data_IF_526756802778
#
_entry.id   IF_526756802778
#
_cell.length_a   1.000
_cell.length_b   1.000
_cell.length_c   1.000
_cell.angle_alpha   90.00
_cell.angle_beta   90.00
_cell.angle_gamma   90.00
#
_symmetry.space_group_name_H-M   'P 1'
#
loop_
_entity.id
_entity.type
_entity.pdbx_description
1 polymer ?
#
# COMPACT_ATOMS: atom_id res chain seq x y z
N UNK A 1 -4.19 1.65 6.13
CA UNK A 1 -5.52 2.58 6.84
C UNK A 1 -6.63 1.54 6.71
N UNK A 2 -7.83 1.39 8.12
CA UNK A 2 -8.78 0.31 7.48
C UNK A 2 -10.25 0.73 6.94
N UNK A 3 -10.49 1.16 5.54
CA UNK A 3 -11.36 0.82 4.92
C UNK A 3 -12.51 0.58 5.11
N UNK A 4 -12.81 -0.89 6.16
CA UNK A 4 -13.75 -1.61 5.99
C UNK A 4 -14.30 -2.20 4.92
N UNK A 5 -13.40 -2.20 3.92
CA UNK A 5 -13.63 -3.02 2.47
C UNK A 5 -12.15 -4.20 2.42
N UNK A 6 -12.35 -5.17 3.69
CA UNK A 6 -10.47 -5.99 3.09
C UNK A 6 -11.07 -6.45 2.00
N UNK A 7 -10.48 -6.70 1.15
CA UNK A 7 -10.00 -7.72 -0.36
C UNK A 7 -8.86 -7.95 -0.83
N UNK A 8 -8.14 -8.77 -0.86
CA UNK A 8 -7.26 -9.62 -1.47
C UNK A 8 -6.65 -10.31 0.00
N UNK A 9 -5.70 -11.29 0.05
CA UNK A 9 -5.39 -11.67 0.67
C UNK A 9 -3.98 -11.06 1.95
N UNK A 10 -4.31 -10.83 3.08
CA UNK A 10 -3.18 -10.22 4.37
C UNK A 10 -3.31 -10.43 5.57
N UNK A 11 -2.49 -10.69 6.34
CA UNK A 11 -3.03 -10.62 7.33
C UNK A 11 -2.51 -9.68 8.23
N UNK A 12 -3.12 -9.32 9.69
CA UNK A 12 -2.27 -7.75 10.63
C UNK A 12 -2.82 -7.53 11.78
N UNK A 13 -2.02 -7.44 12.95
CA UNK A 13 -2.22 -7.25 13.93
C UNK A 13 -2.27 -6.40 14.51
N UNK A 14 -3.51 -6.06 15.20
CA UNK A 14 -4.13 -4.57 15.39
C UNK A 14 -3.93 -4.69 16.79
N UNK A 15 -3.74 -3.49 17.51
CA UNK A 15 -3.72 -2.95 19.07
C UNK A 15 -4.83 -2.79 19.43
N UNK A 16 -5.39 -2.70 20.94
CA UNK A 16 -6.57 -2.30 21.26
C UNK A 16 -6.62 -0.65 21.28
N UNK A 17 -5.67 -0.04 20.65
CA UNK A 17 -6.08 1.53 20.75
C UNK A 17 -6.38 1.46 19.30
N UNK A 18 -5.88 0.73 17.83
CA UNK A 18 -5.79 0.72 16.77
C UNK A 18 -7.98 0.10 16.30
N UNK A 19 -7.78 -1.02 17.38
CA UNK A 19 -9.44 -1.62 17.17
C UNK A 19 -10.71 -0.18 17.44
N UNK A 20 -9.89 0.47 18.96
CA UNK A 20 -10.89 1.80 18.89
C UNK A 20 -11.16 2.62 17.41
N UNK A 21 -10.37 2.82 17.12
CA UNK A 21 -10.01 4.10 16.14
C UNK A 21 -10.40 3.44 14.59
N UNK A 22 -10.66 2.09 14.47
CA UNK A 22 -11.39 1.11 13.33
C UNK A 22 -12.91 0.34 13.61
N UNK A 23 -13.39 1.33 14.69
CA UNK A 23 -14.33 0.94 14.97
C UNK A 23 -14.91 -0.89 15.19
N UNK A 24 -13.69 -1.39 16.37
CA UNK A 24 -13.73 -3.02 15.83
C UNK A 24 -13.64 -3.85 14.79
N UNK A 25 -12.87 -2.62 13.53
CA UNK A 25 -12.41 -3.63 12.08
C UNK A 25 -13.62 -3.52 11.35
N UNK A 26 -14.98 -3.06 11.77
CA UNK A 26 -16.16 -2.96 10.85
C UNK A 26 -16.09 -3.13 9.45
N UNK A 27 -17.23 -4.26 9.21
CA UNK A 27 -16.41 -4.50 7.66
C UNK A 27 -17.82 -4.18 7.27
N UNK A 28 -17.89 -3.56 5.79
CA UNK A 28 -18.86 -3.20 5.16
C UNK A 28 -19.42 -4.68 4.15
N UNK A 29 -18.70 -5.69 3.94
CA UNK A 29 -19.16 -6.46 3.21
C UNK A 29 -20.04 -7.64 4.48
N UNK A 30 -21.34 -7.78 4.03
CA UNK A 30 -22.20 -8.45 4.68
C UNK A 30 -21.90 -10.11 4.79
N UNK A 31 -21.72 -9.71 6.25
CA UNK A 31 -20.81 -11.15 6.71
C UNK A 31 -21.70 -11.83 8.17
N UNK A 32 -21.74 -13.38 8.17
CA UNK A 32 -22.27 -14.02 9.18
C UNK A 32 -21.36 -14.01 10.40
N UNK A 33 -21.31 -13.69 11.35
CA UNK A 33 -20.04 -14.29 12.39
C UNK A 33 -20.23 -15.87 13.00
N UNK A 34 -19.28 -16.39 12.39
CA UNK A 34 -18.88 -17.80 12.36
C UNK A 34 -18.12 -18.07 13.55
N UNK A 35 -17.82 -19.20 14.07
CA UNK A 35 -16.70 -19.45 14.93
C UNK A 35 -17.14 -20.39 16.00
N UNK A 36 -15.64 -21.01 16.44
CA UNK A 36 -15.54 -22.02 17.61
C UNK A 36 -15.57 -20.89 18.95
N UNK A 37 -15.75 -20.85 19.98
CA UNK A 37 -15.98 -20.37 20.82
C UNK A 37 -14.10 -20.95 21.96
N UNK A 38 -13.26 -21.04 21.35
CA UNK A 38 -11.85 -21.89 21.20
C UNK A 38 -11.51 -20.85 21.87
N UNK A 39 -10.36 -21.08 22.56
CA UNK A 39 -9.43 -19.90 22.94
C UNK A 39 -9.54 -18.93 24.07
N UNK A 40 -8.41 -17.93 24.60
CA UNK A 40 -8.77 -16.93 25.58
C UNK A 40 -8.26 -15.45 25.07
N UNK A 41 -9.39 -14.46 25.31
CA UNK A 41 -9.14 -13.10 25.20
C UNK A 41 -7.66 -12.63 26.08
N UNK A 42 -7.30 -13.76 26.66
CA UNK A 42 -6.02 -12.94 27.68
C UNK A 42 -4.51 -14.10 27.04
N UNK A 43 -4.94 -14.39 26.58
CA UNK A 43 -3.50 -14.99 25.48
C UNK A 43 -3.19 -14.07 25.12
N UNK A 44 -1.22 -14.36 25.72
CA UNK A 44 -0.19 -13.54 25.38
C UNK A 44 0.44 -13.83 23.74
N UNK A 45 0.04 -14.98 23.23
CA UNK A 45 0.04 -14.81 22.06
C UNK A 45 -0.94 -15.36 21.15
N UNK A 46 -1.67 -14.63 20.28
CA UNK A 46 -2.38 -14.37 19.01
C UNK A 46 -3.02 -15.89 18.76
N UNK A 47 -2.18 -17.00 18.85
CA UNK A 47 -2.31 -18.44 18.21
C UNK A 47 -3.58 -19.15 19.11
N UNK A 48 -3.17 -18.57 20.61
CA UNK A 48 -4.49 -18.98 21.59
C UNK A 48 -5.46 -18.32 22.26
N UNK A 49 -5.37 -17.15 21.12
CA UNK A 49 -6.58 -16.22 21.29
C UNK A 49 -7.75 -16.91 20.96
N UNK A 50 -8.63 -15.78 21.53
CA UNK A 50 -10.02 -16.33 20.98
C UNK A 50 -10.40 -16.55 19.80
N UNK A 51 -10.79 -17.04 18.60
CA UNK A 51 -11.21 -17.52 17.70
C UNK A 51 -12.69 -17.01 17.20
N UNK A 52 -12.59 -15.67 16.09
CA UNK A 52 -13.90 -15.53 15.45
C UNK A 52 -13.84 -15.77 14.43
N UNK A 53 -14.90 -15.68 13.40
CA UNK A 53 -14.82 -15.88 11.55
C UNK A 53 -15.84 -14.98 11.32
N UNK A 54 -15.53 -14.29 10.12
CA UNK A 54 -16.94 -13.73 9.54
C UNK A 54 -16.84 -14.02 8.26
N UNK A 55 -17.96 -14.76 7.28
CA UNK A 55 -18.04 -15.36 6.19
C UNK A 55 -19.02 -14.68 5.57
N UNK A 56 -18.48 -13.95 4.49
CA UNK A 56 -19.10 -13.07 3.41
C UNK A 56 -20.22 -13.89 3.04
N UNK A 57 -21.15 -13.22 2.36
CA UNK A 57 -22.41 -14.17 2.52
C UNK A 57 -22.51 -13.79 0.42
N UNK A 58 -22.12 -12.77 -0.26
CA UNK A 58 -22.08 -12.40 -1.55
C UNK A 58 -22.67 -11.35 -1.74
N UNK A 59 -23.23 -11.13 -2.89
CA UNK A 59 -24.17 -10.36 -3.45
C UNK A 59 -25.61 -10.80 -4.20
N UNK A 60 -26.36 -9.91 -3.97
CA UNK A 60 -27.55 -10.15 -5.23
C UNK A 60 -27.59 -9.40 -6.17
N UNK A 61 -27.61 -10.03 -7.00
CA UNK A 61 -27.58 -9.50 -8.81
C UNK A 61 -28.96 -9.93 -9.42
N UNK A 62 -29.64 -8.68 -10.09
CA UNK A 62 -30.97 -9.17 -10.95
C UNK A 62 -30.41 -9.83 -12.20
N UNK A 63 -31.39 -10.84 -12.59
CA UNK A 63 -31.58 -11.95 -13.74
C UNK A 63 -31.36 -11.00 -15.36
N UNK A 64 -32.29 -10.08 -14.96
CA UNK A 64 -32.68 -9.41 -16.39
C UNK A 64 -31.41 -8.77 -16.86
N UNK A 65 -31.56 -9.16 -18.48
CA UNK A 65 -30.23 -8.49 -18.83
C UNK A 65 -30.60 -6.77 -18.85
N UNK A 66 -29.24 -5.73 -18.78
CA UNK A 66 -29.58 -4.22 -19.44
C UNK A 66 -29.96 -3.83 -17.90
N UNK A 67 -30.19 -4.56 -16.82
CA UNK A 67 -30.96 -4.21 -15.28
C UNK A 67 -29.67 -3.74 -14.18
N UNK A 68 -28.72 -4.16 -14.52
CA UNK A 68 -27.39 -3.91 -13.19
C UNK A 68 -27.16 -3.87 -12.11
N UNK A 69 -28.42 -4.19 -11.52
CA UNK A 69 -29.12 -3.63 -10.20
C UNK A 69 -28.15 -5.40 -9.28
N UNK A 70 -27.34 -4.30 -8.13
CA UNK A 70 -26.62 -5.06 -7.16
C UNK A 70 -27.15 -5.00 -5.54
N UNK A 71 -27.76 -5.75 -4.72
CA UNK A 71 -28.13 -5.30 -3.50
C UNK A 71 -27.72 -6.17 -2.54
N UNK A 72 -27.52 -5.40 -1.31
CA UNK A 72 -26.59 -6.22 -0.26
C UNK A 72 -27.56 -7.37 0.39
N UNK A 73 -27.15 -8.56 0.36
CA UNK A 73 -27.95 -9.78 0.99
C UNK A 73 -28.23 -9.81 2.27
N UNK A 74 -28.57 -10.03 3.20
CA UNK A 74 -29.16 -10.24 4.81
C UNK A 74 -27.93 -10.62 5.48
N UNK A 75 -27.91 -10.77 6.53
CA UNK A 75 -26.93 -11.66 6.92
C UNK A 75 -27.09 -13.15 7.43
N UNK A 76 -28.39 -13.39 7.70
CA UNK A 76 -28.95 -14.80 7.86
C UNK A 76 -29.66 -15.85 6.74
N UNK A 77 -29.11 -16.62 6.33
CA UNK A 77 -29.10 -17.20 5.17
C UNK A 77 -31.10 -17.16 5.14
N UNK A 78 -31.76 -17.49 5.89
CA UNK A 78 -33.33 -17.65 5.79
C UNK A 78 -33.78 -16.22 5.78
N UNK A 79 -33.27 -15.24 5.94
CA UNK A 79 -33.83 -13.77 5.67
C UNK A 79 -33.42 -13.71 4.02
N UNK A 80 -32.07 -13.79 3.62
CA UNK A 80 -31.91 -13.95 1.86
C UNK A 80 -32.64 -14.50 1.24
N UNK A 81 -32.66 -15.76 1.72
CA UNK A 81 -34.49 -16.54 0.58
C UNK A 81 -35.51 -15.64 0.88
N UNK A 82 -35.58 -15.07 1.87
CA UNK A 82 -36.82 -13.97 2.10
C UNK A 82 -36.51 -13.02 0.81
N UNK A 83 -35.52 -12.54 0.12
CA UNK A 83 -34.54 -11.61 -0.14
C UNK A 83 -35.01 -11.93 -1.78
N UNK A 84 -34.52 -13.24 -2.18
CA UNK A 84 -34.71 -13.79 -3.34
C UNK A 84 -35.87 -13.99 -3.81
N UNK A 85 -37.15 -14.16 -2.72
CA UNK A 85 -38.27 -14.32 -3.33
C UNK A 85 -39.03 -12.60 -3.89
N UNK A 86 -37.86 -11.65 -3.44
CA UNK A 86 -38.87 -10.91 -4.45
C UNK A 86 -38.42 -10.15 -5.14
N UNK A 87 -39.37 -9.70 -6.48
CA UNK A 87 -38.65 -9.24 -7.70
C UNK A 87 -37.65 -7.92 -7.64
N UNK A 88 -36.73 -7.67 -8.37
CA UNK A 88 -36.26 -6.45 -8.77
C UNK A 88 -37.11 -5.70 -9.17
N UNK A 89 -36.38 -3.92 -8.95
CA UNK A 89 -37.18 -3.53 -9.49
C UNK A 89 -37.48 -2.87 -10.59
N UNK A 90 -36.82 -3.53 -11.66
CA UNK A 90 -37.34 -4.04 -13.16
C UNK A 90 -38.39 -4.91 -13.61
N UNK A 91 -38.98 -5.83 -12.24
CA UNK A 91 -39.29 -6.64 -12.64
C UNK A 91 -38.49 -8.28 -12.72
N UNK A 92 -37.48 -8.07 -12.76
CA UNK A 92 -36.66 -9.53 -12.94
C UNK A 92 -36.58 -10.09 -11.99
N UNK A 93 -35.87 -11.55 -11.89
CA UNK A 93 -35.77 -12.23 -10.72
C UNK A 93 -34.18 -11.83 -10.16
N UNK A 94 -33.76 -11.82 -8.90
CA UNK A 94 -32.79 -12.02 -7.93
C UNK A 94 -31.80 -13.49 -7.69
N UNK A 95 -30.83 -13.23 -8.35
CA UNK A 95 -30.02 -14.82 -7.80
C UNK A 95 -29.24 -14.13 -6.80
N UNK A 96 -28.69 -15.18 -6.02
CA UNK A 96 -27.75 -14.61 -4.75
C UNK A 96 -26.13 -15.35 -5.75
N UNK A 97 -25.39 -14.32 -5.32
CA UNK A 97 -24.10 -15.01 -5.94
C UNK A 97 -22.88 -15.11 -4.52
N UNK A 98 -22.52 -16.19 -4.23
CA UNK A 98 -21.90 -16.83 -3.29
C UNK A 98 -20.80 -16.59 -3.49
N UNK A 99 -20.05 -15.58 -2.12
CA UNK A 99 -19.10 -14.95 -1.71
C UNK A 99 -18.46 -16.58 -0.61
N UNK A 100 -17.62 -17.12 -1.17
CA UNK A 100 -16.44 -18.30 0.12
C UNK A 100 -15.77 -17.98 0.63
N UNK A 101 -15.56 -16.30 0.86
CA UNK A 101 -14.17 -15.51 1.90
C UNK A 101 -14.65 -16.04 2.86
N UNK A 102 -13.87 -16.26 4.09
CA UNK A 102 -13.66 -15.91 5.40
C UNK A 102 -12.54 -15.53 5.90
N UNK A 103 -12.98 -14.43 6.40
CA UNK A 103 -12.29 -13.70 7.60
C UNK A 103 -12.18 -14.00 9.36
N UNK A 104 -10.46 -14.62 9.36
CA UNK A 104 -10.62 -14.94 10.68
C UNK A 104 -9.97 -14.03 11.64
N UNK A 105 -10.79 -13.73 12.74
CA UNK A 105 -10.06 -13.18 13.89
C UNK A 105 -10.20 -13.56 15.43
N UNK A 106 -8.40 -13.46 15.46
CA UNK A 106 -8.09 -13.99 17.24
C UNK A 106 -7.91 -12.90 17.83
N UNK A 107 -8.35 -12.86 19.16
CA UNK A 107 -8.66 -12.15 20.25
C UNK A 107 -7.29 -12.44 21.13
N UNK A 108 -6.76 -11.69 21.72
CA UNK A 108 -5.66 -11.85 22.42
C UNK A 108 -5.97 -10.30 23.26
N UNK A 109 -4.64 -10.75 24.68
CA UNK A 109 -4.52 -9.75 25.93
C UNK A 109 -3.68 -8.39 25.01
N UNK A 110 -3.43 -8.36 23.84
CA UNK A 110 -2.34 -7.44 23.35
C UNK A 110 -3.49 -6.85 22.32
N UNK A 111 -4.48 -6.81 21.51
CA UNK A 111 -5.35 -6.72 20.79
C UNK A 111 -6.04 -8.25 19.42
N UNK A 112 -5.96 -7.41 18.76
CA UNK A 112 -6.78 -8.81 17.51
C UNK A 112 -5.91 -8.73 16.39
N UNK A 113 -5.26 -10.93 16.08
CA UNK A 113 -5.03 -10.61 14.97
C UNK A 113 -6.02 -11.38 13.97
N UNK A 114 -6.00 -10.38 12.67
CA UNK A 114 -6.74 -10.53 11.51
C UNK A 114 -6.40 -10.90 10.35
N UNK A 115 -7.13 -12.14 9.59
CA UNK A 115 -6.43 -13.31 8.81
C UNK A 115 -7.38 -12.64 7.34
N UNK A 116 -7.45 -12.62 6.01
CA UNK A 116 -7.74 -12.37 5.18
C UNK A 116 -7.76 -13.70 4.51
N UNK A 117 -8.47 -14.79 4.05
CA UNK A 117 -7.86 -15.46 3.12
C UNK A 117 -8.73 -15.54 2.13
N UNK A 118 -8.60 -15.31 1.19
CA UNK A 118 -8.97 -15.37 -0.38
C UNK A 118 -7.97 -15.79 -1.74
N UNK A 119 -8.32 -17.52 -1.88
CA UNK A 119 -8.14 -18.00 -2.81
C UNK A 119 -9.20 -17.61 -3.92
N UNK A 120 -10.22 -17.17 -3.95
CA UNK A 120 -10.78 -16.33 -4.61
C UNK A 120 -10.00 -15.63 -5.87
N UNK A 121 -9.31 -14.89 -5.71
CA UNK A 121 -8.81 -14.25 -6.46
C UNK A 121 -7.53 -15.12 -7.23
N UNK A 122 -6.96 -16.11 -7.20
CA UNK A 122 -6.06 -17.17 -8.12
C UNK A 122 -7.25 -18.11 -8.87
N UNK A 123 -8.36 -18.46 -8.12
CA UNK A 123 -9.38 -19.20 -8.92
C UNK A 123 -10.15 -18.19 -9.93
N UNK A 124 -10.27 -17.44 -9.86
CA UNK A 124 -10.80 -15.88 -10.97
C UNK A 124 -10.06 -15.47 -11.91
N UNK A 125 -8.86 -15.32 -11.41
CA UNK A 125 -7.92 -14.56 -12.14
C UNK A 125 -7.56 -12.61 -11.39
N UNK A 126 -6.71 -12.23 -11.43
CA UNK A 126 -5.98 -10.63 -10.74
C UNK A 126 -6.67 -10.25 -11.69
N UNK A 127 -7.55 -9.47 -10.86
CA UNK A 127 -8.17 -8.15 -11.42
C UNK A 127 -6.85 -6.99 -11.82
N UNK A 128 -7.29 -7.04 -12.88
CA UNK A 128 -6.62 -6.09 -14.04
C UNK A 128 -7.31 -5.26 -15.01
N UNK A 129 -7.15 -4.14 -15.32
CA UNK A 129 -7.80 -2.82 -16.18
C UNK A 129 -8.55 -3.51 -17.40
N UNK A 130 -8.09 -5.05 -18.00
CA UNK A 130 -8.66 -5.15 -19.13
C UNK A 130 -9.70 -6.04 -18.62
N UNK A 131 -10.15 -6.76 -17.51
CA UNK A 131 -10.79 -7.78 -16.93
C UNK A 131 -9.71 -9.04 -15.85
N UNK A 132 -10.33 -10.12 -15.43
CA UNK A 132 -9.64 -10.88 -14.70
C UNK A 132 -8.10 -10.99 -15.40
N UNK A 133 -7.15 -11.31 -14.94
CA UNK A 133 -5.87 -11.47 -15.25
C UNK A 133 -5.62 -13.50 -15.40
N UNK A 134 -4.88 -13.93 -15.81
CA UNK A 134 -4.83 -15.52 -15.70
C UNK A 134 -5.11 -16.52 -14.64
N UNK A 135 -5.85 -16.96 -14.60
CA UNK A 135 -6.47 -18.04 -13.55
C UNK A 135 -5.51 -19.27 -13.58
N UNK A 136 -5.13 -19.45 -12.08
CA UNK A 136 -4.83 -20.78 -11.71
C UNK A 136 -5.53 -21.91 -12.21
N UNK A 137 -6.91 -22.11 -13.06
CA UNK A 137 -7.86 -23.30 -13.61
C UNK A 137 -6.76 -23.20 -15.03
N UNK A 138 -6.23 -21.92 -15.75
CA UNK A 138 -5.40 -22.32 -17.05
C UNK A 138 -3.99 -23.13 -16.80
N UNK A 139 -3.38 -23.14 -15.20
CA UNK A 139 -2.42 -24.02 -15.28
C UNK A 139 -2.80 -25.46 -14.93
N UNK A 140 -3.40 -25.67 -13.83
CA UNK A 140 -4.11 -26.77 -14.47
C UNK A 140 -5.84 -27.45 -14.13
N UNK A 141 -5.97 -28.11 -14.68
CA UNK A 141 -7.77 -28.43 -14.28
C UNK A 141 -8.04 -29.17 -12.66
N UNK A 142 -6.85 -29.40 -12.12
CA UNK A 142 -7.62 -29.59 -10.71
C UNK A 142 -7.12 -28.60 -9.41
N UNK A 143 -6.80 -27.47 -10.16
CA UNK A 143 -6.18 -25.96 -9.74
C UNK A 143 -8.01 -24.93 -9.78
N UNK A 144 -9.02 -26.12 -10.00
CA UNK A 144 -10.49 -25.73 -9.83
C UNK A 144 -10.61 -25.56 -8.83
N UNK A 145 -10.38 -26.58 -8.03
CA UNK A 145 -10.45 -26.71 -6.64
C UNK A 145 -10.08 -26.14 -5.70
N UNK A 146 -10.11 -24.89 -4.95
CA UNK A 146 -9.85 -24.23 -3.53
C UNK A 146 -9.06 -25.04 -2.73
N UNK A 147 -9.12 -25.86 -2.49
CA UNK A 147 -8.44 -26.48 -1.55
C UNK A 147 -6.93 -27.12 -1.82
N UNK A 148 -7.13 -27.39 -3.11
CA UNK A 148 -5.78 -27.70 -3.90
C UNK A 148 -5.35 -26.52 -4.14
N UNK A 149 -6.00 -25.16 -4.80
CA UNK A 149 -4.80 -23.95 -4.87
C UNK A 149 -4.46 -23.58 -3.57
N UNK A 150 -5.17 -23.31 -2.41
CA UNK A 150 -4.64 -23.03 -1.11
C UNK A 150 -3.79 -24.16 -0.62
N UNK A 151 -3.83 -25.21 -1.03
CA UNK A 151 -2.13 -26.47 -0.87
C UNK A 151 -1.54 -25.74 -1.45
N UNK A 152 -1.09 -25.43 -2.36
CA UNK A 152 -0.14 -25.36 -4.09
C UNK A 152 0.22 -23.85 -3.13
N UNK A 153 -0.69 -23.01 -3.11
CA UNK A 153 -0.68 -21.54 -2.33
C UNK A 153 0.72 -21.84 -1.39
N UNK A 154 0.05 -22.66 -0.10
CA UNK A 154 0.98 -22.76 1.43
C UNK A 154 2.38 -23.47 0.64
N UNK A 155 2.10 -24.52 -0.12
CA UNK A 155 3.54 -25.09 -0.34
C UNK A 155 4.44 -23.76 -0.80
N UNK A 156 3.91 -22.90 -1.80
CA UNK A 156 4.68 -22.33 -2.81
C UNK A 156 5.45 -21.11 -1.09
N UNK A 157 4.28 -20.72 -0.83
CA UNK A 157 4.59 -19.81 0.76
C UNK A 157 5.23 -20.29 1.66
N UNK A 158 5.45 -21.82 1.94
CA UNK A 158 6.44 -22.28 2.98
C UNK A 158 7.65 -22.54 2.41
N UNK A 159 7.78 -22.81 0.75
CA UNK A 159 8.99 -22.80 0.24
C UNK A 159 9.96 -21.21 -0.07
N UNK A 160 8.84 -20.56 0.16
CA UNK A 160 9.49 -18.63 0.25
C UNK A 160 9.68 -18.31 2.06
N UNK A 161 9.31 -19.19 2.49
CA UNK A 161 9.10 -19.17 4.35
C UNK A 161 10.54 -19.92 4.27
N UNK A 162 11.43 -20.56 3.77
CA UNK A 162 12.32 -21.68 4.10
C UNK A 162 13.78 -20.93 4.00
N UNK A 163 14.33 -19.90 3.89
CA UNK A 163 15.19 -19.23 4.12
C UNK A 163 14.74 -18.52 5.41
N UNK A 164 15.98 -18.96 6.06
CA UNK A 164 15.48 -18.27 7.83
C UNK A 164 15.92 -16.91 8.44
N UNK A 165 15.89 -15.96 6.82
CA UNK A 165 15.77 -14.79 7.51
C UNK A 165 15.05 -13.86 6.48
N UNK A 166 13.72 -13.28 6.96
CA UNK A 166 12.75 -13.12 6.03
C UNK A 166 13.32 -11.34 4.93
N UNK A 167 14.28 -10.66 5.42
CA UNK A 167 14.77 -9.41 5.02
C UNK A 167 16.52 -8.96 4.75
N UNK A 168 17.10 -10.60 4.50
CA UNK A 168 18.05 -10.85 4.49
C UNK A 168 18.58 -10.77 2.46
N UNK A 169 19.29 -9.42 2.03
CA UNK A 169 20.09 -8.98 0.97
C UNK A 169 20.83 -9.95 0.34
N UNK A 170 20.42 -11.43 -0.15
CA UNK A 170 21.35 -11.97 -0.50
C UNK A 170 22.04 -11.36 -1.77
N UNK A 171 23.11 -10.77 -1.51
CA UNK A 171 23.78 -10.26 -2.82
C UNK A 171 24.19 -11.12 -4.13
N UNK A 172 24.14 -12.55 -4.39
CA UNK A 172 23.95 -13.28 -5.18
C UNK A 172 22.64 -12.82 -6.44
N UNK A 173 21.59 -13.37 -5.11
CA UNK A 173 19.92 -12.64 -5.74
C UNK A 173 19.70 -11.62 -6.17
N UNK A 174 19.94 -10.70 -5.80
CA UNK A 174 20.01 -9.28 -6.17
C UNK A 174 21.01 -8.91 -7.37
N UNK A 175 22.29 -9.78 -7.46
CA UNK A 175 23.03 -9.83 -8.81
C UNK A 175 22.25 -9.92 -10.27
N UNK A 176 21.45 -11.32 -9.68
CA UNK A 176 20.51 -12.20 -10.69
C UNK A 176 19.43 -11.34 -10.47
N UNK A 177 18.68 -10.55 -10.15
CA UNK A 177 18.11 -9.60 -10.37
C UNK A 177 17.79 -8.39 -11.19
N UNK A 178 19.15 -8.06 -10.69
CA UNK A 178 19.49 -6.86 -11.52
C UNK A 178 19.80 -7.39 -13.20
N UNK A 179 20.28 -8.42 -13.32
CA UNK A 179 20.38 -9.36 -14.81
C UNK A 179 19.17 -8.98 -15.28
N UNK A 180 18.20 -10.01 -14.78
CA UNK A 180 17.09 -10.49 -15.19
C UNK A 180 16.25 -9.31 -15.49
N UNK A 181 16.08 -7.72 -14.53
CA UNK A 181 15.33 -6.74 -14.69
C UNK A 181 16.40 -5.59 -15.28
N UNK A 182 17.27 -5.22 -15.89
CA UNK A 182 17.61 -4.45 -16.45
C UNK A 182 17.36 -3.18 -16.84
N UNK A 183 17.62 -2.15 -15.78
CA UNK A 183 17.04 -0.57 -15.67
C UNK A 183 15.99 -0.39 -14.62
N UNK A 184 15.68 -1.24 -13.51
CA UNK A 184 14.33 -1.59 -12.96
C UNK A 184 14.92 -0.86 -11.56
N UNK A 185 15.97 -1.46 -11.18
CA UNK A 185 17.35 -0.55 -10.02
C UNK A 185 17.54 0.45 -10.81
N UNK A 186 17.41 1.99 -9.98
CA UNK A 186 17.59 2.72 -10.18
C UNK A 186 18.78 3.75 -9.92
N UNK A 187 18.90 3.25 -8.60
CA UNK A 187 19.66 3.47 -7.02
C UNK A 187 20.19 2.35 -6.62
N UNK A 188 21.66 2.11 -5.77
CA UNK A 188 21.57 1.61 -4.59
C UNK A 188 23.25 1.56 -4.06
N UNK A 189 22.60 2.04 -2.79
CA UNK A 189 24.01 1.36 -1.36
C UNK A 189 23.70 0.65 -1.00
N UNK A 190 24.60 -0.37 -0.49
CA UNK A 190 24.75 -1.27 -0.03
C UNK A 190 25.35 -1.34 1.53
N UNK A 191 25.45 -1.45 2.48
CA UNK A 191 26.36 -1.74 3.68
C UNK A 191 25.39 -0.93 4.68
N UNK A 192 26.15 -0.10 5.84
CA UNK A 192 25.37 0.17 7.34
C UNK A 192 24.33 1.10 6.93
N UNK A 193 24.28 2.02 5.46
CA UNK A 193 23.07 2.85 5.10
C UNK A 193 22.77 1.67 4.17
N UNK A 194 21.30 0.81 4.07
CA UNK A 194 21.35 0.41 2.94
C UNK A 194 20.24 0.82 2.13
N UNK A 195 19.81 1.38 0.68
CA UNK A 195 18.94 1.67 0.14
C UNK A 195 19.06 1.50 -1.16
N UNK A 196 17.94 1.15 -1.72
CA UNK A 196 18.06 0.18 -3.04
C UNK A 196 16.56 0.59 -3.31
N UNK A 197 16.78 1.65 -4.64
CA UNK A 197 15.71 2.67 -5.16
C UNK A 197 15.38 1.71 -6.39
N UNK A 198 14.16 1.76 -7.04
CA UNK A 198 13.79 1.03 -8.44
C UNK A 198 11.94 2.23 -8.53
N UNK A 199 12.10 1.78 -10.05
CA UNK A 199 11.86 2.42 -11.25
C UNK A 199 11.12 1.95 -12.28
N UNK A 200 10.25 1.80 -12.53
CA UNK A 200 9.50 1.74 -13.74
C UNK A 200 9.28 2.43 -15.07
N UNK A 201 9.26 2.65 -15.98
CA UNK A 201 8.98 3.28 -17.22
C UNK A 201 7.96 4.05 -16.94
N UNK A 202 6.84 3.57 -16.66
CA UNK A 202 5.77 4.38 -16.26
C UNK A 202 5.81 5.33 -15.19
N UNK A 203 6.73 5.19 -13.89
CA UNK A 203 6.56 5.61 -12.91
C UNK A 203 7.98 6.99 -12.62
N UNK A 204 8.83 6.70 -14.03
CA UNK A 204 9.69 7.59 -14.39
C UNK A 204 8.90 8.48 -15.45
N UNK A 205 7.86 8.26 -16.07
CA UNK A 205 7.00 9.43 -17.07
C UNK A 205 6.23 9.88 -16.29
N UNK A 206 5.77 9.68 -14.62
CA UNK A 206 4.81 10.33 -14.60
C UNK A 206 5.02 11.30 -13.17
N UNK A 207 6.44 11.36 -13.33
CA UNK A 207 7.39 12.38 -12.09
C UNK A 207 7.15 13.82 -13.27
N UNK A 208 7.01 13.54 -14.52
CA UNK A 208 7.33 15.05 -15.45
C UNK A 208 6.11 14.92 -15.80
N UNK A 209 5.54 16.12 -15.78
CA UNK A 209 4.14 16.58 -16.36
C UNK A 209 4.49 17.56 -17.46
N UNK A 210 3.38 17.63 -18.87
CA UNK A 210 3.47 18.09 -20.19
C UNK A 210 2.70 19.39 -19.41
N UNK A 211 1.56 19.40 -18.97
CA UNK A 211 0.88 20.10 -18.56
C UNK A 211 0.52 20.57 -16.72
N UNK A 212 0.70 21.44 -16.79
CA UNK A 212 -0.09 21.76 -15.02
C UNK A 212 -1.03 22.37 -14.95
N UNK A 213 -1.64 21.65 -14.01
CA UNK A 213 -2.75 22.12 -13.65
C UNK A 213 -2.94 23.26 -12.68
N UNK A 214 -3.38 24.47 -13.45
CA UNK A 214 -3.55 25.69 -12.67
C UNK A 214 -4.56 25.81 -11.49
N UNK A 215 -5.44 24.90 -11.60
CA UNK A 215 -6.65 25.01 -10.30
C UNK A 215 -6.65 24.30 -9.22
N UNK A 216 -5.71 22.92 -9.44
CA UNK A 216 -5.23 22.30 -8.14
C UNK A 216 -3.99 22.08 -7.39
N UNK A 217 -3.57 21.44 -6.45
CA UNK A 217 -2.90 20.94 -6.02
C UNK A 217 -1.79 19.94 -6.25
N UNK A 218 -1.91 19.53 -7.48
CA UNK A 218 -1.71 18.04 -7.94
C UNK A 218 -0.62 18.21 -8.50
N UNK A 219 0.27 19.13 -8.94
CA UNK A 219 1.59 19.24 -9.69
C UNK A 219 2.48 18.71 -8.97
N UNK A 220 2.60 18.68 -7.73
CA UNK A 220 3.66 18.38 -7.10
C UNK A 220 3.96 16.99 -6.41
N UNK A 221 5.07 16.63 -5.74
CA UNK A 221 5.45 15.21 -5.66
C UNK A 221 4.71 15.12 -4.03
N UNK A 222 4.47 13.74 -3.80
CA UNK A 222 4.09 13.51 -2.34
C UNK A 222 4.99 12.62 -2.20
N UNK A 223 5.68 12.20 -0.82
CA UNK A 223 7.25 11.63 -0.44
C UNK A 223 6.20 11.21 0.86
N UNK A 224 6.34 9.67 1.37
CA UNK A 224 6.09 9.35 2.77
C UNK A 224 6.95 8.15 2.90
N UNK A 225 6.86 7.70 4.35
CA UNK A 225 7.92 6.44 4.80
C UNK A 225 6.41 5.46 4.97
N UNK A 226 6.65 4.41 4.67
CA UNK A 226 5.62 3.26 5.00
C UNK A 226 6.11 2.42 6.51
N UNK A 227 6.19 2.54 7.31
CA UNK A 227 6.15 1.90 8.48
C UNK A 227 5.74 0.43 8.41
N UNK A 228 6.40 -0.78 9.24
CA UNK A 228 6.08 -1.97 8.83
C UNK A 228 5.52 -2.83 7.96
N UNK A 229 6.17 -1.88 6.50
CA UNK A 229 5.71 -2.84 5.56
C UNK A 229 6.26 -4.14 5.23
N UNK A 230 7.93 -3.87 5.45
CA UNK A 230 8.44 -5.06 5.77
C UNK A 230 8.65 -5.96 7.21
N UNK A 231 9.13 -7.14 7.52
CA UNK A 231 9.02 -8.08 8.51
C UNK A 231 9.97 -7.44 9.89
N UNK A 232 11.30 -6.79 9.21
CA UNK A 232 12.21 -6.13 10.32
C UNK A 232 11.59 -4.59 10.33
N UNK A 233 10.81 -4.34 11.74
CA UNK A 233 10.62 -2.83 11.65
C UNK A 233 11.22 -1.79 11.57
N UNK A 234 12.39 -1.91 11.49
CA UNK A 234 13.53 -0.82 11.54
C UNK A 234 13.51 -0.44 9.74
N UNK A 235 13.06 -1.54 9.05
CA UNK A 235 13.31 -1.08 8.02
C UNK A 235 11.80 -0.20 7.23
N UNK A 236 12.00 0.35 6.14
CA UNK A 236 11.25 1.26 5.20
C UNK A 236 10.88 1.14 4.45
N UNK A 237 9.55 1.22 3.24
CA UNK A 237 9.11 1.37 2.21
C UNK A 237 8.93 2.67 1.54
N UNK A 238 9.94 3.27 1.35
CA UNK A 238 10.11 5.03 1.02
C UNK A 238 9.12 5.14 -0.23
N UNK A 239 8.40 6.08 -0.74
CA UNK A 239 7.81 6.05 -1.27
C UNK A 239 7.89 7.65 -1.97
N UNK A 240 7.82 8.18 -3.38
CA UNK A 240 7.62 9.38 -4.03
C UNK A 240 6.63 9.00 -5.07
N UNK A 241 5.65 9.53 -4.52
CA UNK A 241 4.49 9.49 -5.90
C UNK A 241 3.95 10.90 -6.55
N UNK A 242 3.75 10.91 -7.92
CA UNK A 242 2.71 12.14 -8.56
C UNK A 242 1.42 11.65 -8.78
N UNK A 243 0.66 12.30 -8.74
CA UNK A 243 -0.96 12.33 -9.53
C UNK A 243 -0.67 12.28 -11.09
N UNK A 244 -0.95 10.91 -11.53
CA UNK A 244 -1.50 10.83 -12.60
C UNK A 244 -2.86 11.07 -13.08
N UNK A 245 -2.75 11.87 -14.53
CA UNK A 245 -4.00 12.38 -15.34
C UNK A 245 -5.07 11.27 -16.10
N UNK A 246 -4.18 10.85 -16.53
CA UNK A 246 -4.63 9.46 -17.55
C UNK A 246 -5.39 8.23 -16.37
N UNK A 247 -5.04 7.98 -15.30
CA UNK A 247 -5.12 7.23 -14.14
C UNK A 247 -6.52 7.69 -13.19
N UNK A 248 -6.17 9.21 -13.31
CA UNK A 248 -6.83 10.19 -12.10
C UNK A 248 -6.40 9.55 -10.61
N UNK A 249 -5.60 8.90 -9.96
CA UNK A 249 -4.99 8.67 -9.26
C UNK A 249 -3.72 9.15 -8.97
N UNK A 250 -3.13 9.14 -7.54
CA UNK A 250 -1.43 8.54 -7.06
C UNK A 250 -0.74 7.45 -7.42
N UNK A 251 0.38 7.89 -8.02
CA UNK A 251 1.33 6.67 -8.85
C UNK A 251 2.42 6.88 -7.78
N UNK A 252 3.12 5.99 -7.56
CA UNK A 252 4.38 5.81 -7.40
C UNK A 252 5.48 6.26 -8.45
N UNK A 253 6.13 7.40 -7.92
CA UNK A 253 7.24 7.69 -9.37
C UNK A 253 8.40 7.45 -8.98
N UNK A 254 8.43 6.98 -7.98
CA UNK A 254 9.96 5.68 -7.36
C UNK A 254 9.72 5.21 -6.09
N UNK A 255 9.75 4.18 -5.84
CA UNK A 255 9.99 3.63 -4.50
C UNK A 255 11.49 2.65 -4.10
N UNK A 256 11.76 2.89 -2.71
CA UNK A 256 12.78 2.64 -2.19
C UNK A 256 12.63 1.66 -0.98
N UNK A 257 13.64 0.77 -0.91
CA UNK A 257 13.73 -0.46 0.43
C UNK A 257 15.00 0.98 0.76
N UNK A 258 14.51 1.03 2.36
CA UNK A 258 15.46 1.18 3.14
C UNK A 258 15.69 0.59 4.61
N UNK A 259 16.97 0.24 5.06
CA UNK A 259 17.04 -0.73 6.47
C UNK A 259 17.08 0.53 7.55
N UNK A 260 16.89 1.74 7.53
CA UNK A 260 16.76 2.96 8.49
C UNK A 260 16.11 3.62 8.04
N UNK A 261 16.02 4.87 9.21
CA UNK A 261 14.87 5.98 8.57
C UNK A 261 15.76 7.24 9.01
N UNK A 262 17.29 7.39 8.70
CA UNK A 262 18.00 8.69 8.76
C UNK A 262 18.13 9.42 8.14
N UNK A 263 18.11 11.02 8.43
CA UNK A 263 18.52 12.12 6.99
C UNK A 263 19.70 10.91 6.16
N UNK A 264 20.30 10.10 6.17
CA UNK A 264 20.96 9.54 5.13
C UNK A 264 20.55 8.41 4.17
N UNK A 265 19.59 8.06 4.94
CA UNK A 265 18.80 6.73 3.75
C UNK A 265 17.86 7.74 3.28
N UNK A 266 17.33 9.12 3.61
CA UNK A 266 16.41 9.77 3.30
C UNK A 266 16.92 10.44 1.74
N UNK A 267 18.24 10.90 1.98
CA UNK A 267 18.90 11.32 1.09
C UNK A 267 19.18 10.85 0.18
N UNK A 268 19.51 9.28 0.31
CA UNK A 268 19.95 8.44 -1.04
C UNK A 268 18.45 7.95 -2.03
N UNK A 269 17.27 8.34 -1.10
CA UNK A 269 16.06 7.78 -2.24
C UNK A 269 15.83 9.14 -2.62
N UNK A 270 15.86 10.74 -2.28
CA UNK A 270 15.38 11.93 -2.67
C UNK A 270 16.83 11.90 -3.86
N UNK A 271 18.25 11.67 -4.01
CA UNK A 271 19.18 11.67 -5.01
C UNK A 271 18.45 11.25 -5.98
N UNK A 272 18.01 9.84 -5.61
CA UNK A 272 17.56 8.59 -6.76
C UNK A 272 16.17 9.58 -7.55
N UNK A 273 15.47 9.88 -6.97
CA UNK A 273 14.19 10.91 -7.18
C UNK A 273 14.59 11.92 -8.12
N UNK A 274 15.95 12.93 -7.75
CA UNK A 274 16.46 14.10 -8.85
C UNK A 274 16.90 13.79 -9.72
N UNK A 275 17.99 12.52 -9.73
CA UNK A 275 18.17 11.97 -10.83
C UNK A 275 17.18 11.14 -12.04
N UNK A 276 16.10 10.46 -11.20
CA UNK A 276 14.75 10.37 -12.46
C UNK A 276 14.42 11.88 -12.83
N UNK A 277 14.06 12.61 -12.26
CA UNK A 277 13.01 13.69 -12.74
C UNK A 277 14.00 14.51 -13.79
N UNK A 278 15.30 15.22 -13.35
CA UNK A 278 16.42 15.42 -14.47
C UNK A 278 16.52 14.39 -15.90
N UNK A 279 17.20 13.65 -15.75
CA UNK A 279 16.67 12.41 -16.95
C UNK A 279 15.59 12.64 -17.92
N UNK A 280 14.46 12.35 -16.88
CA UNK A 280 12.99 11.97 -18.02
C UNK A 280 12.62 13.54 -18.64
N UNK A 281 13.36 14.75 -18.01
CA UNK A 281 12.94 15.84 -18.33
C UNK A 281 14.19 16.24 -19.65
N UNK A 282 15.16 16.03 -19.32
CA UNK A 282 16.09 15.80 -20.60
C UNK A 282 15.48 15.03 -22.18
N UNK A 283 15.24 13.54 -21.45
CA UNK A 283 15.17 13.46 -22.67
C UNK A 283 13.90 13.34 -23.12
N UNK A 284 12.75 14.58 -22.31
CA UNK A 284 11.37 15.14 -23.20
C UNK A 284 11.78 16.72 -23.88
N UNK A 285 13.20 16.82 -23.68
CA UNK A 285 13.42 18.23 -24.37
C UNK A 285 13.54 19.59 -23.25
N UNK A 286 12.64 19.17 -21.67
CA UNK A 286 12.54 20.60 -20.86
C UNK A 286 14.00 20.69 -20.28
N UNK A 287 13.48 22.00 -19.97
CA UNK A 287 14.52 22.90 -19.20
C UNK A 287 14.92 22.38 -17.67
N UNK A 288 16.64 21.86 -17.58
CA UNK A 288 16.69 21.31 -16.27
C UNK A 288 17.07 22.07 -15.19
N UNK A 289 17.41 23.42 -15.52
CA UNK A 289 18.37 24.37 -14.65
C UNK A 289 17.12 25.13 -13.93
N UNK A 290 15.68 24.81 -13.48
CA UNK A 290 14.77 25.25 -12.81
C UNK A 290 14.66 24.37 -12.00
N UNK A 291 14.64 24.65 -10.53
CA UNK A 291 14.73 24.07 -9.49
C UNK A 291 12.67 23.72 -9.02
N UNK A 292 11.83 24.39 -9.40
CA UNK A 292 10.82 24.19 -8.83
C UNK A 292 10.11 22.87 -9.35
N UNK A 293 10.55 21.90 -10.03
CA UNK A 293 10.19 20.61 -10.84
C UNK A 293 10.56 19.85 -9.62
N UNK A 294 11.56 20.04 -8.61
CA UNK A 294 12.19 19.31 -7.72
C UNK A 294 11.20 19.62 -6.23
N UNK A 295 10.26 20.17 -6.60
CA UNK A 295 9.39 20.26 -5.30
C UNK A 295 8.60 19.33 -4.99
N UNK A 296 8.30 19.35 -3.55
CA UNK A 296 7.76 18.07 -2.84
C UNK A 296 7.41 18.43 -1.55
N UNK A 297 6.08 17.65 -1.58
CA UNK A 297 5.39 17.14 -0.13
C UNK A 297 6.10 16.41 0.68
N UNK A 298 6.38 16.55 1.74
CA UNK A 298 7.18 15.53 2.85
C UNK A 298 6.18 15.52 4.18
N UNK A 299 6.85 13.93 4.81
CA UNK A 299 5.97 14.61 6.41
C UNK A 299 6.66 15.45 7.26
N UNK A 300 6.70 15.85 8.43
CA UNK A 300 7.10 16.74 8.91
C UNK A 300 8.46 16.21 10.01
N UNK A 301 9.13 15.44 8.93
CA UNK A 301 9.90 14.61 9.69
C UNK A 301 11.33 15.36 9.54
N UNK A 302 12.30 15.14 10.86
CA UNK A 302 13.11 16.72 10.72
C UNK A 302 14.18 15.19 9.87
N UNK A 303 14.17 14.17 9.83
CA UNK A 303 15.25 13.33 8.87
C UNK A 303 14.63 13.46 7.42
N UNK A 304 13.48 13.38 7.16
CA UNK A 304 12.73 13.37 5.46
C UNK A 304 13.27 15.19 5.58
N UNK A 305 13.12 15.43 5.71
CA UNK A 305 13.60 17.30 5.98
C UNK A 305 15.29 17.67 5.04
N UNK A 306 15.71 16.69 6.32
CA UNK A 306 17.07 17.13 5.95
C UNK A 306 17.51 16.08 4.83
N UNK A 307 17.18 14.93 5.11
CA UNK A 307 17.50 14.45 3.63
C UNK A 307 17.29 14.59 2.25
N UNK A 308 16.60 15.09 2.25
CA UNK A 308 15.67 16.03 0.89
C UNK A 308 16.70 17.11 0.70
N UNK A 309 16.85 18.18 1.38
CA UNK A 309 18.13 19.00 1.42
C UNK A 309 19.47 18.60 0.88
N UNK A 310 19.86 17.54 1.83
CA UNK A 310 21.09 16.93 1.50
C UNK A 310 21.24 16.64 0.43
N UNK A 311 20.49 15.58 -0.41
CA UNK A 311 20.32 15.31 -2.07
C UNK A 311 19.97 16.31 -3.01
N UNK A 312 19.17 17.28 -2.35
CA UNK A 312 19.64 18.77 -3.94
C UNK A 312 20.52 18.93 -4.25
N UNK A 313 20.98 19.50 -2.79
CA UNK A 313 22.64 20.24 -2.44
C UNK A 313 23.86 19.27 -3.43
N UNK A 314 23.69 17.93 -3.01
CA UNK A 314 24.89 16.90 -3.78
C UNK A 314 24.32 16.67 -5.24
N UNK A 315 22.83 16.60 -5.32
CA UNK A 315 22.31 16.67 -6.88
C UNK A 315 22.73 17.31 -8.01
N UNK A 316 22.42 19.03 -7.76
CA UNK A 316 23.16 20.26 -8.04
C UNK A 316 24.74 20.50 -7.83
N UNK A 317 25.28 20.28 -7.43
CA UNK A 317 26.71 20.04 -6.57
C UNK A 317 27.43 18.94 -8.21
N UNK A 318 26.78 17.59 -8.42
CA UNK A 318 26.96 16.91 -9.56
C UNK A 318 26.48 16.96 -10.99
N UNK A 319 25.73 18.11 -11.32
CA UNK A 319 25.27 18.75 -12.03
C UNK A 319 26.42 20.17 -12.24
N UNK A 320 27.45 20.19 -11.33
CA UNK A 320 28.40 21.48 -11.75
C UNK A 320 27.91 22.60 -11.53
N UNK A 321 26.88 22.85 -10.58
CA UNK A 321 26.46 24.40 -10.53
C UNK A 321 27.42 25.23 -9.86
N UNK A 322 27.62 26.52 -9.53
CA UNK A 322 28.35 27.82 -9.41
C UNK A 322 27.44 27.85 -7.98
N UNK A 323 26.36 27.45 -7.74
CA UNK A 323 25.96 28.41 -6.60
C UNK A 323 26.50 27.71 -5.20
N UNK A 324 26.47 28.79 -4.55
CA UNK A 324 26.90 28.14 -2.83
C UNK A 324 26.10 27.04 -2.42
N UNK A 325 26.99 26.61 -1.33
CA UNK A 325 25.38 25.16 -0.16
C UNK A 325 25.30 26.09 0.38
N UNK A 326 24.66 26.72 0.83
CA UNK A 326 23.89 27.86 1.83
C UNK A 326 22.30 28.21 0.69
N UNK A 327 22.97 28.98 -0.74
CA UNK A 327 21.97 29.29 -1.56
C UNK A 327 21.10 27.82 -1.84
N UNK A 328 21.91 26.94 -2.16
CA UNK A 328 21.50 25.15 -2.38
C UNK A 328 20.78 24.77 -1.67
N UNK A 329 21.07 25.45 0.04
CA UNK A 329 20.26 25.03 1.02
C UNK A 329 18.82 25.76 1.04
N UNK A 330 18.81 27.03 0.91
CA UNK A 330 17.59 27.94 0.71
C UNK A 330 17.10 27.72 -0.25
N UNK A 331 17.14 27.14 -1.31
CA UNK A 331 16.32 26.93 -2.33
C UNK A 331 15.44 25.54 -2.19
N UNK A 332 16.50 24.79 -1.54
CA UNK A 332 16.02 23.35 -0.98
C UNK A 332 14.72 23.57 -0.11
N UNK A 333 14.85 24.27 1.06
CA UNK A 333 13.92 24.64 2.09
C UNK A 333 12.46 25.29 1.25
N UNK A 334 13.01 26.20 0.25
CA UNK A 334 11.97 26.84 -0.79
C UNK A 334 10.59 26.11 -1.60
N UNK A 335 11.95 24.97 -1.35
CA UNK A 335 11.16 23.35 -2.39
C UNK A 335 10.01 22.25 -1.87
N UNK A 336 10.32 22.67 -0.53
CA UNK A 336 9.81 21.76 0.86
C UNK A 336 8.53 22.48 1.18
N UNK A 337 7.26 21.07 0.82
CA UNK A 337 5.93 21.56 1.71
C UNK A 337 5.52 20.96 2.35
N UNK A 338 5.11 21.00 3.56
CA UNK A 338 4.32 20.18 5.06
C UNK A 338 3.21 19.59 4.45
N UNK A 339 2.96 18.41 4.48
CA UNK A 339 1.75 18.12 4.45
C UNK A 339 0.60 18.29 5.35
N UNK A 340 -0.65 18.98 5.41
CA UNK A 340 -1.60 19.11 5.79
C UNK A 340 -1.81 18.51 7.00
N UNK A 341 -2.63 17.13 6.24
CA UNK A 341 -2.60 16.20 6.87
C UNK A 341 -1.74 15.66 8.47
N UNK A 342 -0.82 15.44 7.70
CA UNK A 342 0.14 14.96 8.81
C UNK A 342 0.00 16.32 10.16
N UNK A 343 0.53 17.49 9.91
CA UNK A 343 0.01 18.68 10.18
C UNK A 343 -0.88 18.61 11.64
N UNK A 344 -2.45 18.83 10.74
CA UNK A 344 -3.57 18.55 11.46
C UNK A 344 -3.59 17.31 12.38
N UNK A 345 -3.22 15.96 11.80
CA UNK A 345 -2.94 15.07 12.95
C UNK A 345 -2.15 15.41 14.26
N UNK A 346 -1.22 15.83 14.37
CA UNK A 346 -0.17 16.34 14.69
C UNK A 346 -0.81 17.12 15.88
N UNK A 347 -1.66 18.03 15.37
CA UNK A 347 -2.15 19.26 16.53
C UNK A 347 -3.07 18.59 17.45
N UNK A 348 -3.62 17.14 16.66
CA UNK A 348 -4.79 16.86 17.32
C UNK A 348 -3.89 15.94 18.56
N UNK A 349 -2.88 15.32 18.26
CA UNK A 349 -2.02 14.53 18.92
C UNK A 349 -1.52 15.36 20.18
N UNK A 350 -1.12 16.89 19.97
CA UNK A 350 -0.94 17.85 20.72
C UNK A 350 -1.82 18.00 21.85
N UNK A 351 -3.06 18.33 21.49
CA UNK A 351 -4.29 19.41 22.02
C UNK A 351 -4.96 18.34 23.05
N UNK A 352 -4.89 16.92 22.72
CA UNK A 352 -5.16 15.59 23.42
C UNK A 352 -4.17 15.15 24.75
N UNK A 353 -3.45 16.24 25.02
CA UNK A 353 -2.22 15.79 25.90
C UNK A 353 -2.45 17.28 26.71
N UNK A 354 -3.14 16.39 27.62
CA UNK A 354 -3.96 17.34 28.95
C UNK A 354 -2.60 17.75 30.20
N UNK A 355 -1.22 17.66 30.00
CA UNK A 355 -0.31 18.30 30.39
C UNK A 355 0.24 19.71 29.89
N UNK A 356 0.19 19.70 28.38
CA UNK A 356 0.96 21.18 27.93
C UNK A 356 -0.30 21.89 27.36
N UNK A 357 -1.58 21.67 27.47
CA UNK A 357 -2.43 22.72 27.38
C UNK A 357 -3.41 22.61 28.87
N UNK A 358 -3.40 23.21 29.69
CA UNK A 358 -4.57 23.56 30.55
C UNK A 358 -5.90 24.09 30.22
N UNK A 359 -6.63 23.17 31.34
CA UNK A 359 -8.21 23.62 30.78
C UNK A 359 -8.69 24.44 30.59
#
# INVERSE_FOLDING_TARGET
>A
EWDGWPDGSFERTYTNAELKATDNLAVNWVCEVAGPKSGSDEAEDWRNGRKSERRCRGVLKCTSEGCGMVARPQTRMAQILKQLEKPCLCGGSLIRIECRTVQKLYRFKHGIHYIHEGPAQLLVGIPTLQGPGRSAREISSILVNKDRITYEAKKVRRGAQSSNAPDQLNISEFAQFCEVHPGLIVHSVIGVITVISMQQPLMLSELVKETRMDSEPVNGIVSDAAHGYWVKRSDLLIISSGYSLSLRCWIPGIMSYSNGATSEHYRHHFLALFHSIARERMRRGFDTSKDEEFGNVVDFSEAERNGFIDAFIEFRQNEGTTRSVDDLRSSAQGLLRGCRQHFNSGVTRLSRIGGVIPP
#
